data_IF_758012230044
#
_entry.id   IF_758012230044
#
_cell.length_a   1.000
_cell.length_b   1.000
_cell.length_c   1.000
_cell.angle_alpha   90.00
_cell.angle_beta   90.00
_cell.angle_gamma   90.00
#
_symmetry.space_group_name_H-M   'P 1'
#
loop_
_entity.id
_entity.type
_entity.pdbx_description
1 polymer ?
#
# COMPACT_ATOMS: atom_id res chain seq x y z
N UNK A 1 -0.52 -0.12 -15.12
CA UNK A 1 -0.85 0.51 -13.99
C UNK A 1 -2.55 0.51 -14.52
N UNK A 2 -3.48 0.03 -13.67
CA UNK A 2 -4.70 0.46 -13.92
C UNK A 2 -5.19 0.87 -12.86
N UNK A 3 -5.80 2.34 -12.28
CA UNK A 3 -6.25 2.90 -11.06
C UNK A 3 -7.51 2.08 -11.42
N UNK A 4 -8.39 1.58 -10.62
CA UNK A 4 -10.00 1.38 -10.26
C UNK A 4 -10.44 2.81 -9.33
N UNK A 5 -9.55 3.54 -8.60
CA UNK A 5 -9.71 4.25 -7.57
C UNK A 5 -10.60 3.40 -5.96
N UNK A 6 -11.70 3.91 -6.11
CA UNK A 6 -12.14 3.54 -4.39
C UNK A 6 -13.29 2.38 -4.84
N UNK A 7 -12.99 1.14 -4.26
CA UNK A 7 -13.81 0.12 -4.33
C UNK A 7 -14.52 -0.71 -3.03
N UNK A 8 -15.54 -1.17 -3.18
CA UNK A 8 -16.44 -1.55 -1.64
C UNK A 8 -16.34 -3.24 -2.08
N UNK A 9 -16.35 -3.68 -0.64
CA UNK A 9 -16.25 -5.64 -0.47
C UNK A 9 -16.99 -5.57 0.69
N UNK A 10 -17.96 -6.49 0.89
CA UNK A 10 -18.35 -7.40 2.47
C UNK A 10 -17.19 -8.46 3.17
N UNK A 11 -15.63 -8.74 2.17
CA UNK A 11 -14.83 -8.97 2.53
C UNK A 11 -13.90 -8.08 2.64
N UNK A 12 -12.91 -8.10 3.89
CA UNK A 12 -11.76 -7.39 3.60
C UNK A 12 -10.34 -8.14 2.63
N UNK A 13 -9.81 -7.34 1.65
CA UNK A 13 -8.92 -7.79 0.90
C UNK A 13 -7.42 -7.83 1.76
N UNK A 14 -6.70 -8.85 1.43
CA UNK A 14 -5.33 -8.71 1.60
C UNK A 14 -4.95 -7.19 1.13
N UNK A 15 -3.79 -6.92 1.56
CA UNK A 15 -3.34 -5.32 0.95
C UNK A 15 -2.66 -5.64 -0.59
N UNK A 16 -1.67 -6.80 -1.04
CA UNK A 16 -1.64 -7.40 -2.09
C UNK A 16 -2.10 -9.01 -2.42
N UNK A 17 -2.70 -9.07 -3.75
CA UNK A 17 -2.93 -10.35 -4.19
C UNK A 17 -2.20 -10.53 -5.46
N UNK A 18 -1.64 -11.82 -5.62
CA UNK A 18 -1.11 -12.13 -7.28
C UNK A 18 -1.87 -13.25 -7.21
N UNK A 19 -2.34 -12.96 -9.01
CA UNK A 19 -2.91 -13.88 -9.72
C UNK A 19 -1.87 -14.91 -10.84
N UNK A 20 -2.52 -15.11 -11.85
CA UNK A 20 -1.64 -15.88 -12.68
C UNK A 20 -0.93 -14.78 -13.73
N UNK A 21 -1.42 -13.47 -13.93
CA UNK A 21 -1.34 -12.50 -14.84
C UNK A 21 -0.90 -11.18 -14.30
N UNK A 22 -1.28 -10.93 -13.15
CA UNK A 22 -1.33 -9.51 -12.28
C UNK A 22 -1.19 -9.67 -10.99
N UNK A 23 -0.75 -8.28 -10.31
CA UNK A 23 -0.50 -8.21 -9.12
C UNK A 23 -1.69 -6.82 -8.82
N UNK A 24 -2.41 -7.34 -7.84
CA UNK A 24 -3.62 -6.65 -7.45
C UNK A 24 -3.43 -5.73 -5.85
N UNK A 25 -3.24 -4.81 -6.04
CA UNK A 25 -2.32 -4.02 -4.70
C UNK A 25 -4.00 -3.12 -4.12
N UNK A 26 -4.45 -3.61 -2.88
CA UNK A 26 -5.24 -2.78 -2.29
C UNK A 26 -4.93 -1.56 -1.10
N UNK A 27 -4.97 -0.62 -1.02
CA UNK A 27 -4.30 0.66 0.07
C UNK A 27 -5.71 1.43 0.83
N UNK A 28 -5.44 1.96 1.67
CA UNK A 28 -6.52 2.45 2.61
C UNK A 28 -7.99 1.94 2.65
N UNK A 29 -7.37 0.72 3.03
CA UNK A 29 -8.71 -0.61 3.44
C UNK A 29 -8.89 0.29 5.21
N UNK A 30 -10.66 0.56 5.00
CA UNK A 30 -11.50 1.22 6.19
C UNK A 30 -11.86 0.28 5.91
N UNK A 31 -12.69 0.37 6.84
CA UNK A 31 -14.04 -0.26 7.35
C UNK A 31 -15.47 0.40 7.08
N UNK A 32 -16.21 0.22 6.92
CA UNK A 32 -17.72 1.30 6.01
C UNK A 32 -18.67 0.94 6.92
N UNK A 33 -19.97 1.16 7.40
CA UNK A 33 -20.93 0.91 7.58
C UNK A 33 -22.13 1.98 7.12
N UNK A 34 -23.20 1.84 6.56
CA UNK A 34 -24.40 2.59 6.16
C UNK A 34 -25.47 2.21 6.34
N UNK A 35 -26.25 2.84 6.46
CA UNK A 35 -27.97 2.73 6.89
C UNK A 35 -27.93 1.92 7.94
N UNK A 36 -27.55 1.42 8.89
CA UNK A 36 -27.39 0.29 9.79
C UNK A 36 -29.09 1.06 10.52
N UNK A 37 -29.46 -0.77 10.19
CA UNK A 37 -31.10 -1.59 10.48
C UNK A 37 -31.79 -0.58 9.68
N UNK A 38 -31.57 -0.19 8.13
CA UNK A 38 -32.32 0.00 7.22
C UNK A 38 -32.45 -1.24 6.19
N UNK A 39 -33.25 -1.67 4.96
CA UNK A 39 -33.03 -2.24 3.97
C UNK A 39 -31.74 -2.04 3.17
N UNK A 40 -31.44 -0.91 3.32
CA UNK A 40 -30.03 -0.84 2.41
C UNK A 40 -29.14 -1.05 3.67
N UNK A 41 -28.97 -1.69 4.34
CA UNK A 41 -27.67 -1.81 5.24
C UNK A 41 -26.57 -1.99 4.35
N UNK A 42 -25.14 -1.50 4.61
CA UNK A 42 -24.12 -1.75 3.87
C UNK A 42 -23.19 -2.21 5.06
N UNK A 43 -22.50 -3.19 5.59
CA UNK A 43 -21.39 -3.65 6.17
C UNK A 43 -20.11 -4.22 5.59
N UNK A 44 -18.87 -3.73 5.52
CA UNK A 44 -17.86 -3.82 4.72
C UNK A 44 -16.65 -2.97 4.68
N UNK A 45 -15.95 -3.15 3.59
CA UNK A 45 -15.00 -2.16 3.41
C UNK A 45 -14.95 -1.26 2.25
N UNK A 46 -14.20 -0.14 2.19
CA UNK A 46 -13.90 0.46 1.62
C UNK A 46 -11.94 0.76 1.38
N UNK A 47 -11.41 0.85 -0.18
CA UNK A 47 -10.23 0.86 -0.12
C UNK A 47 -9.57 1.33 -1.55
N UNK A 48 -9.11 1.24 -1.78
CA UNK A 48 -8.21 1.80 -3.20
C UNK A 48 -7.70 0.73 -3.78
N UNK A 49 -7.88 0.24 -4.87
CA UNK A 49 -7.54 -0.76 -6.13
C UNK A 49 -6.52 -0.44 -7.04
N UNK A 50 -5.50 -1.39 -7.16
CA UNK A 50 -4.61 -0.99 -8.02
C UNK A 50 -4.65 -1.95 -8.82
N UNK A 51 -4.17 -2.43 -10.42
CA UNK A 51 -3.53 -3.55 -11.10
C UNK A 51 -2.23 -3.06 -11.69
N UNK A 52 -1.57 -4.26 -11.70
CA UNK A 52 -0.29 -4.20 -11.97
C UNK A 52 0.33 -5.31 -12.85
N UNK A 53 0.41 -5.03 -14.10
CA UNK A 53 1.68 -6.15 -14.77
C UNK A 53 2.89 -6.01 -13.59
N UNK A 54 3.16 -7.98 -13.54
CA UNK A 54 4.01 -8.43 -12.45
C UNK A 54 5.73 -7.73 -12.73
N UNK A 55 5.54 -7.76 -14.17
CA UNK A 55 7.42 -7.24 -14.43
C UNK A 55 7.13 -5.55 -13.49
N UNK A 56 6.21 -4.86 -14.20
CA UNK A 56 5.90 -3.04 -13.44
C UNK A 56 6.09 -3.50 -12.07
N UNK A 57 5.39 -4.40 -11.09
CA UNK A 57 5.58 -4.34 -10.00
C UNK A 57 6.60 -5.01 -9.15
N UNK A 58 7.07 -5.64 -9.93
CA UNK A 58 8.67 -6.02 -9.46
C UNK A 58 9.81 -5.03 -9.67
N UNK A 59 9.96 -3.82 -11.13
CA UNK A 59 10.63 -3.00 -10.83
C UNK A 59 10.02 -1.53 -10.48
N UNK A 60 8.92 -1.61 -9.68
CA UNK A 60 8.56 -0.25 -8.79
C UNK A 60 9.28 -1.16 -7.35
N UNK A 61 8.77 -1.72 -6.98
CA UNK A 61 9.09 -2.44 -5.53
C UNK A 61 10.97 -2.45 -5.38
N UNK A 62 11.64 -2.81 -6.96
CA UNK A 62 13.07 -2.69 -6.89
C UNK A 62 13.48 -1.55 -6.48
N UNK A 63 12.67 -0.18 -7.39
CA UNK A 63 13.16 0.70 -7.19
C UNK A 63 13.06 1.56 -5.80
N UNK A 64 11.85 1.25 -5.45
CA UNK A 64 11.16 1.77 -3.33
C UNK A 64 12.33 1.12 -2.63
N UNK A 65 12.91 -0.10 -3.36
CA UNK A 65 13.96 -0.72 -1.83
C UNK A 65 15.30 -0.02 -2.28
N UNK A 66 16.08 0.29 -3.27
CA UNK A 66 16.85 0.64 -3.53
C UNK A 66 16.83 2.47 -3.13
N UNK A 67 15.66 3.06 -3.48
CA UNK A 67 15.87 4.70 -2.65
C UNK A 67 15.37 4.13 -0.99
N UNK A 68 14.64 3.10 -0.81
CA UNK A 68 14.89 3.20 1.38
C UNK A 68 16.10 2.96 1.43
N UNK A 69 17.23 1.73 0.41
CA UNK A 69 18.17 1.71 0.92
C UNK A 69 18.97 3.01 1.32
N UNK A 70 19.27 4.11 -0.10
CA UNK A 70 20.19 4.98 0.22
C UNK A 70 19.76 6.20 1.25
N UNK A 71 17.81 6.25 1.51
CA UNK A 71 17.76 6.97 2.51
C UNK A 71 18.12 6.64 3.93
N UNK A 72 18.42 5.17 4.17
CA UNK A 72 18.94 4.61 5.19
C UNK A 72 20.25 5.07 5.91
N UNK A 73 21.18 4.88 4.67
CA UNK A 73 22.33 5.28 4.74
C UNK A 73 22.58 6.70 4.96
N UNK A 74 22.18 7.60 4.60
CA UNK A 74 21.83 8.97 4.54
C UNK A 74 21.74 9.25 6.19
N UNK A 75 20.55 8.95 6.64
CA UNK A 75 20.33 8.97 7.99
C UNK A 75 21.50 8.03 8.78
N UNK A 76 21.79 7.13 8.70
CA UNK A 76 22.80 6.72 9.53
C UNK A 76 24.27 7.34 9.61
N UNK A 77 24.60 7.97 8.41
CA UNK A 77 25.77 9.34 7.98
C UNK A 77 25.55 10.62 8.99
N UNK A 78 23.72 11.35 8.79
CA UNK A 78 23.36 12.29 9.85
C UNK A 78 23.49 11.82 11.09
N UNK A 79 23.32 10.52 11.73
CA UNK A 79 23.46 10.07 13.38
C UNK A 79 24.74 9.98 13.80
N UNK A 80 25.60 9.62 12.93
CA UNK A 80 27.46 9.25 12.97
C UNK A 80 27.71 10.99 13.15
N UNK A 81 27.53 11.98 12.27
CA UNK A 81 28.07 13.13 12.31
C UNK A 81 27.02 13.94 13.78
N UNK A 82 26.07 13.94 14.01
CA UNK A 82 25.39 13.79 15.19
C UNK A 82 26.09 13.82 16.48
N UNK A 83 26.20 12.16 16.48
CA UNK A 83 27.17 11.78 17.68
C UNK A 83 28.52 12.74 18.10
N UNK A 84 29.16 12.46 16.80
CA UNK A 84 30.34 13.31 16.62
C UNK A 84 30.50 14.70 17.17
N UNK A 85 29.42 15.56 17.17
CA UNK A 85 29.40 16.77 17.59
C UNK A 85 29.05 17.26 19.02
N UNK A 86 28.19 15.27 19.65
CA UNK A 86 27.81 15.56 20.98
C UNK A 86 28.84 15.58 22.34
N UNK A 87 30.62 15.26 21.67
CA UNK A 87 31.73 14.42 22.08
C UNK A 87 32.61 15.67 22.16
#
# INVERSE_FOLDING_TARGET
MIDYGKVRSTVKPDEIVIDEFSVWQYTDIQEVSENVGEENEFVGYEFNMVQYDKNEFILKQAKENAELSEQITQTQIALTEVYEMMA
#
